data_IF_867796977497
#
_entry.id   IF_867796977497
#
_cell.length_a   1.000
_cell.length_b   1.000
_cell.length_c   1.000
_cell.angle_alpha   90.00
_cell.angle_beta   90.00
_cell.angle_gamma   90.00
#
_symmetry.space_group_name_H-M   'P 1'
#
loop_
_entity.id
_entity.type
_entity.pdbx_description
1 polymer ?
#
# COMPACT_ATOMS: atom_id res chain seq x y z
N UNK A 1 32.27 15.56 13.42
CA UNK A 1 31.04 14.09 13.50
C UNK A 1 31.06 13.76 12.18
N UNK A 2 31.08 13.66 10.95
CA UNK A 2 30.77 13.55 10.07
C UNK A 2 29.35 12.74 9.47
N UNK A 3 28.45 12.83 9.72
CA UNK A 3 27.28 12.18 9.24
C UNK A 3 27.39 11.86 7.44
N UNK A 4 28.10 10.76 7.66
CA UNK A 4 28.08 9.49 6.58
C UNK A 4 26.58 9.38 5.73
N UNK A 5 26.26 10.42 4.91
CA UNK A 5 24.33 10.19 4.17
C UNK A 5 25.04 9.53 3.31
N UNK A 6 25.37 7.82 3.60
CA UNK A 6 25.31 6.89 2.23
C UNK A 6 23.66 6.67 2.31
N UNK A 7 23.55 7.47 1.99
CA UNK A 7 21.78 6.48 1.19
C UNK A 7 22.50 5.41 0.20
N UNK A 8 21.93 4.40 0.58
CA UNK A 8 21.75 3.04 -0.27
C UNK A 8 20.93 3.40 -2.02
N UNK A 9 21.99 4.17 -2.47
CA UNK A 9 21.48 3.97 -3.78
C UNK A 9 21.87 3.21 -4.67
N UNK A 10 21.91 1.51 -4.32
CA UNK A 10 22.33 0.92 -5.17
C UNK A 10 21.57 -0.24 -5.33
N UNK A 11 20.55 -0.78 -3.54
CA UNK A 11 19.77 -1.54 -3.86
C UNK A 11 18.28 -1.01 -4.07
N UNK A 12 17.95 -0.32 -5.00
CA UNK A 12 16.86 0.73 -5.42
C UNK A 12 15.31 0.12 -4.86
N UNK A 13 14.43 0.81 -3.91
CA UNK A 13 13.48 0.38 -3.81
C UNK A 13 12.51 0.55 -5.01
N UNK A 14 11.89 -0.93 -4.88
CA UNK A 14 10.83 -0.58 -5.95
C UNK A 14 9.54 -1.16 -5.22
N UNK A 15 8.30 -1.31 -5.69
CA UNK A 15 7.28 -1.42 -4.91
C UNK A 15 6.31 -2.37 -6.40
N UNK A 16 5.55 -3.19 -6.16
CA UNK A 16 4.93 -4.12 -7.03
C UNK A 16 3.48 -3.83 -5.84
N UNK A 17 2.37 -3.15 -6.96
CA UNK A 17 1.02 -3.54 -6.84
C UNK A 17 -0.18 -4.00 -7.40
N UNK A 18 -0.50 -4.80 -7.03
CA UNK A 18 -1.41 -5.44 -7.58
C UNK A 18 -2.86 -5.32 -7.00
N UNK A 19 -4.01 -4.93 -7.76
CA UNK A 19 -5.22 -3.70 -7.21
C UNK A 19 -6.38 -4.83 -8.41
N UNK A 20 -6.87 -5.49 -7.57
CA UNK A 20 -7.85 -6.25 -8.03
C UNK A 20 -9.54 -5.86 -7.61
N UNK A 21 -10.54 -5.20 -8.03
CA UNK A 21 -11.61 -4.66 -7.88
C UNK A 21 -12.97 -5.08 -8.86
N UNK A 22 -13.71 -5.11 -8.14
CA UNK A 22 -15.05 -5.26 -8.70
C UNK A 22 -16.00 -4.41 -8.22
N UNK A 23 -17.12 -3.31 -8.58
CA UNK A 23 -18.28 -2.41 -9.09
C UNK A 23 -19.34 -3.14 -9.41
N UNK A 24 -20.59 -3.06 -8.26
CA UNK A 24 -21.82 -2.88 -9.10
C UNK A 24 -22.75 -1.80 -8.73
N UNK A 25 -23.18 -1.01 -9.52
CA UNK A 25 -24.20 -0.62 -9.50
C UNK A 25 -26.10 -0.60 -9.91
N UNK A 26 -26.51 -0.44 -9.03
CA UNK A 26 -27.98 -0.93 -9.78
C UNK A 26 -28.59 0.46 -9.09
N UNK A 27 -30.03 0.35 -10.22
CA UNK A 27 -30.63 2.32 -10.13
C UNK A 27 -31.84 1.39 -10.34
N UNK A 28 -32.93 2.76 -10.05
CA UNK A 28 -33.98 2.43 -10.53
C UNK A 28 -34.05 4.39 -10.60
N UNK A 29 -35.06 4.44 -11.58
CA UNK A 29 -35.46 5.89 -12.07
C UNK A 29 -36.99 5.74 -12.73
N UNK A 30 -37.60 6.80 -12.02
CA UNK A 30 -39.46 6.86 -12.83
C UNK A 30 -39.58 8.39 -12.48
N UNK A 31 -41.15 7.93 -13.65
CA UNK A 31 -41.74 8.95 -12.81
C UNK A 31 -43.04 8.91 -12.32
N UNK A 32 -43.24 9.76 -11.49
CA UNK A 32 -44.66 9.55 -10.67
C UNK A 32 -45.47 11.03 -11.26
N UNK A 33 -47.02 10.61 -11.23
CA UNK A 33 -48.02 12.00 -12.14
C UNK A 33 -47.80 12.97 -11.37
N UNK A 34 -48.00 14.27 -12.16
CA UNK A 34 -47.83 15.45 -12.10
C UNK A 34 -46.41 16.15 -11.65
N UNK A 35 -45.76 15.68 -12.82
CA UNK A 35 -44.26 15.94 -13.16
C UNK A 35 -43.51 15.62 -12.34
N UNK A 36 -43.02 14.69 -11.38
CA UNK A 36 -42.21 14.39 -10.01
C UNK A 36 -41.78 13.22 -10.58
N UNK A 37 -40.40 13.01 -10.82
CA UNK A 37 -39.08 11.94 -11.18
C UNK A 37 -38.93 11.59 -9.35
N UNK A 38 -38.21 10.51 -9.77
CA UNK A 38 -37.29 9.76 -8.29
C UNK A 38 -36.40 9.15 -9.35
N UNK A 39 -34.72 9.52 -8.97
CA UNK A 39 -34.22 8.20 -9.06
C UNK A 39 -33.25 7.72 -7.39
N UNK A 40 -33.41 6.45 -7.34
CA UNK A 40 -32.30 5.45 -6.45
C UNK A 40 -31.39 4.76 -7.30
N UNK A 41 -30.51 4.65 -6.25
CA UNK A 41 -28.78 4.39 -7.13
C UNK A 41 -28.25 3.54 -5.84
N UNK A 42 -27.82 2.42 -5.81
CA UNK A 42 -27.22 1.41 -4.81
C UNK A 42 -25.77 1.00 -5.55
N UNK A 43 -24.84 1.54 -4.74
CA UNK A 43 -22.92 1.33 -5.59
C UNK A 43 -22.84 0.66 -4.09
N UNK A 44 -22.05 -0.61 -4.78
CA UNK A 44 -21.05 -1.71 -4.02
C UNK A 44 -20.10 -1.48 -4.65
N UNK A 45 -19.02 -1.32 -4.61
CA UNK A 45 -17.55 -1.58 -4.50
C UNK A 45 -16.50 -1.63 -3.98
N UNK A 46 -16.02 -3.02 -3.88
CA UNK A 46 -14.91 -3.73 -3.30
C UNK A 46 -13.73 -3.85 -4.18
N UNK A 47 -12.75 -3.81 -3.47
CA UNK A 47 -11.29 -3.59 -3.88
C UNK A 47 -10.30 -4.17 -2.67
N UNK A 48 -9.46 -5.56 -3.27
CA UNK A 48 -8.03 -5.78 -2.59
C UNK A 48 -6.63 -5.63 -3.22
N UNK A 49 -5.85 -5.11 -2.71
CA UNK A 49 -4.81 -4.73 -2.94
C UNK A 49 -3.85 -5.23 -2.10
N UNK A 50 -2.56 -6.05 -2.75
CA UNK A 50 -1.50 -6.11 -2.66
C UNK A 50 -0.04 -5.52 -2.76
N UNK A 51 0.32 -4.97 -1.97
CA UNK A 51 1.46 -4.59 -1.90
C UNK A 51 2.94 -5.54 -1.51
N UNK A 52 3.94 -5.13 -2.41
CA UNK A 52 5.22 -5.89 -2.16
C UNK A 52 6.28 -4.62 -2.38
N UNK A 53 7.24 -4.46 -1.37
CA UNK A 53 7.80 -3.71 -0.68
C UNK A 53 9.63 -4.26 -1.08
N UNK A 54 10.27 -3.91 -2.04
CA UNK A 54 11.31 -4.48 -2.19
C UNK A 54 12.49 -3.45 -2.37
N UNK A 55 13.80 -3.67 -1.15
CA UNK A 55 14.67 -2.82 -1.06
C UNK A 55 14.41 -2.51 0.25
N UNK A 56 13.74 -2.82 0.98
CA UNK A 56 13.51 -3.21 2.42
C UNK A 56 14.75 -3.68 3.82
N UNK A 57 15.14 -3.07 3.97
CA UNK A 57 16.23 -3.88 5.42
C UNK A 57 15.63 -4.51 6.37
N UNK A 58 16.04 -5.74 6.55
CA UNK A 58 16.04 -6.26 7.36
C UNK A 58 16.44 -6.35 8.53
N UNK A 59 16.71 -5.75 9.93
CA UNK A 59 17.21 -5.08 10.62
C UNK A 59 17.92 -5.97 11.10
N UNK A 60 17.53 -7.70 11.85
CA UNK A 60 18.10 -8.80 11.98
C UNK A 60 19.36 -9.15 11.15
N UNK A 61 19.32 -8.88 9.93
CA UNK A 61 20.26 -9.80 8.61
C UNK A 61 21.36 -8.69 9.00
N UNK A 62 21.17 -7.31 8.70
CA UNK A 62 21.86 -5.95 8.95
C UNK A 62 22.74 -5.89 10.32
N UNK A 63 22.34 -6.25 11.40
CA UNK A 63 23.05 -6.55 12.48
C UNK A 63 24.29 -7.53 12.47
N UNK A 64 23.23 -8.93 11.96
CA UNK A 64 24.64 -9.36 11.72
C UNK A 64 25.49 -9.22 10.54
N UNK A 65 25.13 -8.86 9.87
CA UNK A 65 26.38 -8.34 8.76
C UNK A 65 27.17 -7.25 9.15
N UNK A 66 26.80 -6.12 10.12
CA UNK A 66 27.77 -5.67 10.57
C UNK A 66 27.98 -5.73 11.53
N UNK A 67 27.81 -6.59 12.27
CA UNK A 67 28.50 -7.14 13.54
C UNK A 67 29.81 -7.81 13.45
N UNK A 68 30.70 -8.08 15.09
CA UNK A 68 31.66 -8.80 14.86
C UNK A 68 32.18 -9.35 13.73
N UNK A 69 33.14 -9.23 13.12
CA UNK A 69 33.82 -10.26 11.61
C UNK A 69 35.19 -10.54 11.74
N UNK A 70 35.60 -11.62 10.97
CA UNK A 70 36.89 -12.19 11.49
C UNK A 70 37.71 -12.60 9.59
N UNK A 71 38.56 -12.63 9.42
CA UNK A 71 39.17 -13.50 8.74
C UNK A 71 39.77 -14.84 8.86
N UNK A 72 38.93 -15.78 8.03
CA UNK A 72 39.07 -17.98 7.85
C UNK A 72 40.64 -17.83 7.63
N UNK A 73 40.85 -19.01 7.79
CA UNK A 73 41.86 -19.71 7.15
C UNK A 73 42.10 -19.37 5.48
N UNK A 74 41.01 -19.16 4.70
CA UNK A 74 41.44 -19.00 3.78
C UNK A 74 41.15 -17.71 2.94
N UNK A 75 41.48 -16.73 4.20
CA UNK A 75 41.61 -15.12 3.88
C UNK A 75 40.00 -14.40 3.50
N UNK A 76 38.76 -14.87 3.84
CA UNK A 76 37.86 -14.37 3.59
C UNK A 76 37.65 -13.84 4.75
N UNK A 77 36.51 -12.65 4.90
CA UNK A 77 35.99 -12.17 6.33
C UNK A 77 34.54 -12.71 6.37
N UNK A 78 34.44 -13.10 7.31
CA UNK A 78 33.50 -13.71 7.76
C UNK A 78 32.44 -13.09 8.98
N UNK A 79 31.04 -13.28 9.13
CA UNK A 79 30.91 -13.29 10.08
C UNK A 79 30.75 -13.69 11.38
N UNK A 80 30.76 -13.01 12.69
CA UNK A 80 30.81 -13.88 14.05
C UNK A 80 32.42 -13.59 14.52
N UNK A 81 33.21 -14.29 15.34
CA UNK A 81 34.37 -14.95 15.84
C UNK A 81 35.13 -15.92 15.44
N UNK A 82 36.07 -16.10 15.27
CA UNK A 82 36.88 -17.39 15.65
C UNK A 82 36.19 -18.75 16.59
N UNK A 83 35.57 -18.31 17.38
CA UNK A 83 35.14 -19.07 18.30
C UNK A 83 33.94 -19.17 17.68
N UNK A 84 33.08 -18.50 17.36
CA UNK A 84 31.48 -18.58 17.57
C UNK A 84 31.13 -17.92 15.65
N UNK A 85 31.47 -18.23 14.53
CA UNK A 85 31.58 -18.01 13.35
C UNK A 85 29.84 -18.18 13.21
N UNK A 86 29.17 -17.24 12.06
CA UNK A 86 27.32 -17.05 11.56
C UNK A 86 28.10 -17.60 10.63
N UNK A 87 27.13 -19.30 10.49
CA UNK A 87 27.40 -19.48 8.98
C UNK A 87 26.21 -18.47 8.18
N UNK A 88 25.88 -18.77 7.10
CA UNK A 88 25.53 -18.27 6.05
C UNK A 88 25.03 -16.82 5.54
N UNK A 89 26.28 -15.84 7.22
CA UNK A 89 25.84 -14.35 7.06
C UNK A 89 27.03 -13.61 6.36
N UNK A 90 26.66 -13.19 5.75
CA UNK A 90 27.45 -12.14 4.96
C UNK A 90 27.71 -10.60 5.40
N UNK A 91 29.45 -10.48 5.42
CA UNK A 91 29.27 -9.63 6.40
C UNK A 91 29.45 -8.03 5.60
N UNK A 92 29.11 -7.18 5.83
CA UNK A 92 29.04 -6.01 5.22
C UNK A 92 29.84 -4.64 5.80
N UNK A 93 30.59 -4.23 5.03
CA UNK A 93 31.56 -2.63 5.36
C UNK A 93 30.80 -1.35 4.66
N UNK A 94 30.12 -1.04 4.61
CA UNK A 94 29.37 0.04 5.40
C UNK A 94 30.30 1.75 5.08
N UNK A 95 31.49 1.43 5.52
CA UNK A 95 32.52 2.56 6.16
C UNK A 95 33.51 2.51 4.50
N UNK A 96 33.82 1.25 3.76
CA UNK A 96 34.90 1.51 2.66
C UNK A 96 34.00 2.36 1.67
N UNK A 97 35.41 2.47 0.84
CA UNK A 97 34.70 3.52 -0.16
C UNK A 97 33.72 2.87 -1.71
N UNK A 98 33.43 3.79 -2.28
CA UNK A 98 32.80 3.26 -3.26
C UNK A 98 32.86 1.61 -4.32
N UNK A 99 31.84 1.28 -4.44
CA UNK A 99 32.30 -0.69 -4.80
C UNK A 99 32.10 -1.40 -3.30
N UNK A 100 32.83 -1.04 -1.96
CA UNK A 100 32.60 -1.82 -1.01
C UNK A 100 31.23 -2.76 -0.50
N UNK A 101 30.14 -2.47 -1.25
CA UNK A 101 28.85 -3.14 -0.88
C UNK A 101 28.69 -3.23 -2.13
N UNK A 102 28.56 -5.04 -1.97
CA UNK A 102 27.92 -5.98 -3.55
C UNK A 102 26.17 -5.95 -3.19
N UNK A 103 26.21 -6.69 -4.38
CA UNK A 103 24.40 -6.66 -4.77
C UNK A 103 24.15 -8.20 -3.65
N UNK A 104 25.39 -8.99 -3.35
CA UNK A 104 25.06 -9.79 -2.56
C UNK A 104 24.99 -9.32 -1.03
N UNK A 105 25.31 -8.50 -0.51
CA UNK A 105 25.64 -7.87 0.87
C UNK A 105 24.18 -7.21 1.06
N UNK A 106 23.41 -6.64 -0.08
CA UNK A 106 22.38 -5.80 -0.17
C UNK A 106 21.12 -7.21 0.09
N UNK A 107 21.59 -8.23 -1.03
CA UNK A 107 19.98 -8.88 -0.85
C UNK A 107 20.01 -9.81 0.29
N UNK A 108 21.81 -10.31 1.22
CA UNK A 108 21.11 -10.45 2.25
C UNK A 108 20.65 -9.70 3.50
N UNK A 109 20.98 -8.64 3.36
CA UNK A 109 20.24 -7.35 4.09
C UNK A 109 18.73 -6.69 3.73
N UNK A 110 18.45 -6.95 2.91
CA UNK A 110 17.15 -6.81 2.50
C UNK A 110 16.20 -8.30 2.23
N UNK A 111 14.74 -7.55 2.60
CA UNK A 111 13.77 -8.03 3.14
C UNK A 111 12.53 -7.76 1.94
N UNK A 112 11.76 -8.87 1.15
CA UNK A 112 10.31 -7.59 1.04
C UNK A 112 9.45 -7.44 2.05
N UNK A 113 8.63 -6.79 1.79
CA UNK A 113 7.88 -6.57 2.96
C UNK A 113 6.08 -6.45 2.08
N UNK A 114 5.28 -7.47 2.61
CA UNK A 114 3.94 -7.65 2.37
C UNK A 114 2.98 -7.12 2.97
N UNK A 115 2.50 -6.20 2.08
CA UNK A 115 0.87 -5.55 3.15
C UNK A 115 -0.34 -6.18 2.22
N UNK A 116 -1.17 -6.45 2.51
CA UNK A 116 -2.53 -6.92 1.87
C UNK A 116 -3.73 -5.99 2.63
N UNK A 117 -4.82 -5.69 1.90
CA UNK A 117 -5.73 -4.86 2.34
C UNK A 117 -7.03 -5.26 1.33
N UNK A 118 -7.79 -5.15 2.28
CA UNK A 118 -9.40 -4.66 1.87
C UNK A 118 -10.19 -3.24 1.43
N UNK A 119 -10.51 -3.37 0.82
CA UNK A 119 -11.46 -1.62 0.61
C UNK A 119 -12.87 -1.93 0.55
N UNK A 120 -14.26 -1.96 0.98
CA UNK A 120 -15.70 -1.98 0.57
C UNK A 120 -15.80 -0.61 0.71
N UNK A 121 -16.74 -0.71 0.13
CA UNK A 121 -17.38 0.75 -0.55
C UNK A 121 -19.37 0.70 -0.36
N UNK A 122 -20.18 1.13 -0.21
CA UNK A 122 -21.44 0.87 0.14
C UNK A 122 -21.97 2.47 -0.29
N UNK A 123 -22.36 2.68 -1.05
CA UNK A 123 -23.38 4.49 -0.80
C UNK A 123 -24.98 4.10 -1.81
N UNK A 124 -25.84 4.35 -1.20
CA UNK A 124 -27.24 4.57 -1.34
C UNK A 124 -27.66 6.18 -1.56
N UNK A 125 -27.65 6.42 -2.19
CA UNK A 125 -28.23 7.84 -3.46
C UNK A 125 -30.00 7.86 -3.77
N UNK A 126 -30.57 8.82 -3.08
CA UNK A 126 -31.61 8.77 -3.39
C UNK A 126 -32.05 10.40 -3.67
N UNK A 127 -32.87 10.59 -4.71
CA UNK A 127 -33.30 11.58 -5.04
C UNK A 127 -34.52 12.24 -5.56
N UNK A 128 -35.64 12.80 -5.16
CA UNK A 128 -36.99 12.91 -5.79
C UNK A 128 -37.48 14.66 -5.73
N UNK A 129 -37.79 14.95 -6.83
CA UNK A 129 -38.00 16.09 -7.38
C UNK A 129 -39.41 16.54 -8.49
N UNK A 130 -39.44 17.89 -8.87
CA UNK A 130 -41.00 17.77 -9.27
C UNK A 130 -41.76 19.00 -9.26
N UNK A 131 -42.36 19.04 -9.81
CA UNK A 131 -43.09 20.65 -9.79
C UNK A 131 -44.63 20.91 -8.77
N UNK A 132 -44.21 21.88 -8.23
CA UNK A 132 -45.03 22.01 -7.18
C UNK A 132 -46.08 23.04 -7.46
N UNK A 133 -46.33 24.41 -8.30
CA UNK A 133 -47.15 25.04 -8.51
C UNK A 133 -46.34 25.68 -9.76
N UNK A 134 -47.57 26.12 -10.80
CA UNK A 134 -47.23 26.96 -12.07
C UNK A 134 -47.93 28.23 -11.47
N UNK A 135 -46.82 29.30 -11.79
CA UNK A 135 -47.11 30.67 -11.63
C UNK A 135 -47.58 31.26 -13.21
N UNK A 136 -47.75 32.31 -13.12
CA UNK A 136 -47.98 33.44 -13.84
C UNK A 136 -46.68 33.45 -14.84
N UNK A 137 -45.56 33.25 -14.21
CA UNK A 137 -44.11 33.65 -14.43
C UNK A 137 -43.23 32.38 -15.15
N UNK A 138 -44.22 31.37 -14.97
CA UNK A 138 -43.62 29.85 -15.03
C UNK A 138 -43.65 29.30 -14.12
N UNK A 139 -43.58 27.59 -14.50
CA UNK A 139 -43.06 26.40 -13.38
C UNK A 139 -42.25 26.46 -11.95
N UNK A 140 -42.60 26.75 -10.75
CA UNK A 140 -42.06 26.23 -9.17
C UNK A 140 -41.68 24.91 -9.34
N UNK A 141 -40.66 24.27 -9.68
CA UNK A 141 -40.28 23.09 -8.76
C UNK A 141 -39.55 23.14 -7.99
N UNK A 142 -39.29 21.77 -7.03
CA UNK A 142 -38.11 21.41 -6.31
C UNK A 142 -38.17 20.32 -6.00
N UNK A 143 -36.65 19.92 -5.40
CA UNK A 143 -36.73 18.84 -5.12
C UNK A 143 -35.91 18.47 -3.82
N UNK A 144 -35.44 17.37 -3.16
CA UNK A 144 -35.73 16.95 -2.12
C UNK A 144 -34.18 15.50 -2.16
N UNK A 145 -32.82 15.18 -1.64
CA UNK A 145 -32.07 13.84 -1.64
C UNK A 145 -31.71 13.74 -0.65
N UNK A 146 -31.25 11.97 -0.15
CA UNK A 146 -30.66 11.66 0.70
C UNK A 146 -29.17 11.18 0.21
N UNK A 147 -28.09 10.90 1.04
CA UNK A 147 -26.90 10.32 0.55
C UNK A 147 -26.16 9.31 1.60
N UNK A 148 -26.51 8.17 1.52
CA UNK A 148 -25.73 7.56 2.97
C UNK A 148 -24.30 6.70 2.00
N UNK A 149 -23.24 7.03 2.84
CA UNK A 149 -22.40 6.56 2.25
C UNK A 149 -21.52 5.40 3.59
N UNK A 150 -21.10 4.71 3.25
CA UNK A 150 -20.42 3.47 4.47
C UNK A 150 -18.99 3.10 3.87
N UNK A 151 -18.16 3.58 4.43
CA UNK A 151 -16.52 2.79 3.97
C UNK A 151 -15.86 2.02 5.23
N UNK A 152 -15.17 0.95 4.85
CA UNK A 152 -14.74 -0.11 5.02
C UNK A 152 -13.10 -0.19 4.95
N UNK A 153 -12.32 0.06 5.34
CA UNK A 153 -10.68 -0.49 5.23
C UNK A 153 -10.16 -1.49 6.42
N UNK A 154 -9.62 -2.68 5.75
CA UNK A 154 -9.01 -4.27 6.64
C UNK A 154 -7.48 -4.11 6.12
N UNK A 155 -6.78 -3.77 7.12
CA UNK A 155 -5.42 -4.23 6.33
C UNK A 155 -4.96 -5.04 7.05
N UNK A 156 -3.72 -6.31 6.32
CA UNK A 156 -3.29 -7.23 6.91
C UNK A 156 -1.76 -7.03 6.66
N UNK A 157 -0.90 -7.19 7.53
CA UNK A 157 0.58 -6.84 7.71
C UNK A 157 1.12 -7.80 7.86
N UNK A 158 1.54 -8.51 6.70
CA UNK A 158 2.35 -10.18 6.68
C UNK A 158 4.02 -9.44 6.59
N UNK A 159 4.80 -9.34 7.71
CA UNK A 159 6.16 -9.44 7.93
C UNK A 159 6.62 -10.56 8.01
N UNK A 160 7.83 -10.41 7.62
CA UNK A 160 8.44 -11.60 6.97
C UNK A 160 9.54 -11.35 8.04
#
# INVERSE_FOLDING_TARGET
MSRSRRRMLEGGRSFEQDNVGFQQVIGMEGEFGDGWSYDLNYNYGYNQYALTEFGQIYEPNLAKAMGPSFKDSDGNIVCGTAAAPIAGCVSMNVFGGPGSVTQEMLDYTSAPLSSSGNYTLQTLTGFVGGDIYELPAGILAAGVGFEYRYDETETHVDSC
#
